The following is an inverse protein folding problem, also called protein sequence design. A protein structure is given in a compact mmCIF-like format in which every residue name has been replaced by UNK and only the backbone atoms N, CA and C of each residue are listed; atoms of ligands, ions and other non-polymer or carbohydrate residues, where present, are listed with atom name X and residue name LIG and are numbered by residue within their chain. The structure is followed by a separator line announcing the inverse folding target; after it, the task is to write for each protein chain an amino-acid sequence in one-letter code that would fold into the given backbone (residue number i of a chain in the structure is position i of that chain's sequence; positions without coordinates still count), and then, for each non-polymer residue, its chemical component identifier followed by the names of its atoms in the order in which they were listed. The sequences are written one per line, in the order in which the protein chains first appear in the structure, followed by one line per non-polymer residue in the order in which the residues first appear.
data_IF_863575420182
#
_entry.id   IF_863575420182
#
_cell.length_a   1.000
_cell.length_b   1.000
_cell.length_c   1.000
_cell.angle_alpha   90.00
_cell.angle_beta   90.00
_cell.angle_gamma   90.00
#
_symmetry.space_group_name_H-M   'P 1'
#
loop_
_entity.id
_entity.type
_entity.pdbx_description
1 polymer ?
#
# COMPACT_ATOMS: atom_id res chain seq x y z
N UNK A 1 -7.34 -25.87 10.71
CA UNK A 1 -6.98 -26.58 9.72
C UNK A 1 -8.22 -25.85 8.64
N UNK A 2 -7.94 -25.07 8.03
CA UNK A 2 -9.38 -24.45 6.77
C UNK A 2 -8.81 -25.54 6.18
N UNK A 3 -9.73 -26.33 5.37
CA UNK A 3 -10.01 -27.13 4.25
C UNK A 3 -9.81 -26.13 2.96
N UNK A 4 -9.06 -25.72 2.08
CA UNK A 4 -9.20 -24.81 0.95
C UNK A 4 -9.93 -26.14 -0.17
N UNK A 5 -10.86 -25.70 -0.61
CA UNK A 5 -10.88 -26.53 -2.06
C UNK A 5 -10.76 -26.17 -2.98
N UNK A 6 -9.13 -27.00 -3.87
CA UNK A 6 -8.77 -26.39 -4.60
C UNK A 6 -9.05 -27.27 -5.62
N UNK A 7 -9.86 -26.10 -6.91
CA UNK A 7 -10.77 -26.67 -8.20
C UNK A 7 -9.16 -26.47 -8.79
N UNK A 8 -9.03 -28.05 -10.09
CA UNK A 8 -8.35 -27.90 -11.12
C UNK A 8 -8.98 -27.38 -12.34
N UNK A 9 -7.67 -25.61 -12.57
CA UNK A 9 -7.96 -24.96 -13.29
C UNK A 9 -7.93 -25.14 -15.14
N UNK A 10 -7.74 -26.82 -15.10
CA UNK A 10 -7.61 -27.60 -16.58
C UNK A 10 -8.82 -28.26 -16.86
N UNK A 11 -9.64 -28.76 -15.86
CA UNK A 11 -10.66 -29.91 -15.74
C UNK A 11 -11.67 -29.95 -14.77
N UNK A 12 -12.15 -28.73 -13.84
CA UNK A 12 -12.65 -28.36 -12.89
C UNK A 12 -12.95 -29.53 -11.95
N UNK A 13 -11.99 -30.37 -12.12
CA UNK A 13 -12.03 -31.55 -10.70
C UNK A 13 -11.82 -30.49 -9.71
N UNK A 14 -12.31 -31.52 -8.41
CA UNK A 14 -12.01 -31.17 -6.94
C UNK A 14 -10.45 -31.66 -6.83
N UNK A 15 -9.47 -31.31 -6.33
CA UNK A 15 -8.15 -31.59 -5.47
C UNK A 15 -8.26 -31.61 -4.25
N UNK A 16 -7.72 -32.93 -3.88
CA UNK A 16 -6.89 -32.50 -2.57
C UNK A 16 -5.81 -33.08 -2.25
N UNK A 17 -5.53 -31.94 -1.57
CA UNK A 17 -3.55 -31.76 -1.11
C UNK A 17 -3.28 -32.62 -0.29
N UNK A 18 -2.15 -33.60 -0.75
CA UNK A 18 -1.81 -34.26 0.47
C UNK A 18 -1.07 -33.33 1.60
N UNK A 19 -1.10 -33.24 2.84
CA UNK A 19 -0.91 -32.19 3.41
C UNK A 19 0.58 -32.44 3.51
N UNK A 20 1.26 -33.52 3.03
CA UNK A 20 2.69 -33.21 2.84
C UNK A 20 3.23 -33.23 1.91
N UNK A 21 2.79 -32.78 0.81
CA UNK A 21 3.20 -33.16 -0.62
C UNK A 21 3.37 -31.69 -1.10
N UNK A 22 4.46 -31.41 -1.58
CA UNK A 22 4.59 -30.15 -2.35
C UNK A 22 4.27 -29.94 -3.87
N UNK A 23 3.31 -30.48 -4.36
CA UNK A 23 2.68 -30.42 -5.37
C UNK A 23 1.29 -31.20 -5.23
N UNK A 24 0.54 -30.51 -5.89
CA UNK A 24 -1.28 -31.22 -5.62
C UNK A 24 -0.96 -31.64 -7.06
N UNK A 25 -1.42 -32.87 -6.97
CA UNK A 25 -1.82 -33.65 -8.55
C UNK A 25 -2.97 -33.98 -8.95
N UNK A 26 -3.70 -33.02 -10.28
CA UNK A 26 -4.96 -33.64 -10.11
C UNK A 26 -5.17 -35.11 -10.92
N UNK A 27 -5.96 -35.92 -10.42
CA UNK A 27 -6.27 -37.57 -10.47
C UNK A 27 -7.11 -37.46 -11.92
N UNK A 28 -7.49 -36.79 -12.65
CA UNK A 28 -8.14 -37.22 -13.54
C UNK A 28 -7.67 -37.12 -15.13
N UNK A 29 -6.74 -35.60 -14.49
CA UNK A 29 -5.95 -34.58 -15.46
C UNK A 29 -4.32 -35.05 -15.60
N UNK A 30 -4.51 -34.83 -14.31
CA UNK A 30 -2.63 -35.14 -14.51
C UNK A 30 -1.74 -33.33 -14.21
N UNK A 31 -2.75 -32.55 -14.19
CA UNK A 31 -2.24 -31.55 -14.28
C UNK A 31 -1.84 -30.61 -12.70
N UNK A 32 -0.54 -30.60 -12.66
CA UNK A 32 0.36 -30.27 -11.79
C UNK A 32 0.20 -28.92 -10.55
N UNK A 33 -0.15 -28.40 -9.36
CA UNK A 33 0.41 -27.72 -9.34
C UNK A 33 1.32 -27.20 -7.92
N UNK A 34 2.08 -26.52 -7.68
CA UNK A 34 2.95 -26.08 -6.77
C UNK A 34 2.23 -25.34 -5.67
N UNK A 35 2.26 -26.30 -4.59
CA UNK A 35 1.88 -25.67 -3.16
C UNK A 35 2.75 -24.75 -2.81
N UNK A 36 2.37 -23.74 -2.36
CA UNK A 36 3.39 -22.73 -1.74
C UNK A 36 3.17 -23.01 -0.19
N UNK A 37 3.57 -23.61 0.12
CA UNK A 37 3.85 -23.57 1.72
C UNK A 37 4.43 -22.18 2.65
N UNK A 38 3.70 -20.99 3.07
CA UNK A 38 4.41 -20.13 4.31
C UNK A 38 4.89 -21.37 5.09
N UNK A 39 6.02 -21.74 5.77
CA UNK A 39 6.38 -21.98 6.93
C UNK A 39 6.27 -21.16 7.85
N UNK A 40 5.45 -21.36 8.52
CA UNK A 40 5.49 -20.16 9.72
C UNK A 40 6.54 -20.02 10.31
N UNK A 41 7.01 -18.86 11.29
CA UNK A 41 8.14 -18.04 11.45
C UNK A 41 9.04 -19.06 12.75
N UNK A 42 8.07 -20.02 13.42
CA UNK A 42 8.59 -20.73 14.50
C UNK A 42 9.24 -21.92 13.70
N UNK A 43 8.89 -22.57 12.22
CA UNK A 43 9.20 -23.49 11.80
C UNK A 43 10.55 -23.03 10.48
N UNK A 44 10.44 -21.71 10.58
CA UNK A 44 12.24 -21.11 10.21
C UNK A 44 13.24 -21.03 11.12
N UNK A 45 12.89 -20.29 12.13
CA UNK A 45 13.74 -20.22 13.57
C UNK A 45 13.92 -21.86 14.03
N UNK A 46 13.18 -22.81 13.93
CA UNK A 46 13.76 -23.93 14.21
C UNK A 46 14.71 -24.40 13.21
N UNK A 47 14.20 -24.90 12.04
CA UNK A 47 15.15 -24.72 10.73
C UNK A 47 16.68 -24.07 10.74
N UNK A 48 16.67 -23.10 10.97
CA UNK A 48 17.73 -21.62 11.75
C UNK A 48 18.67 -22.41 12.07
N UNK A 49 18.25 -22.74 13.91
CA UNK A 49 18.36 -23.06 15.04
C UNK A 49 19.16 -24.73 14.84
N UNK A 50 18.66 -25.25 13.59
CA UNK A 50 19.04 -26.98 13.97
C UNK A 50 20.08 -27.09 12.93
N UNK A 51 20.17 -26.27 11.65
CA UNK A 51 21.26 -26.21 10.64
C UNK A 51 22.64 -25.81 11.53
N UNK A 52 22.21 -24.59 12.44
CA UNK A 52 23.65 -24.03 13.49
C UNK A 52 24.48 -24.93 14.26
N UNK A 53 23.01 -25.59 14.81
CA UNK A 53 23.52 -26.37 15.72
C UNK A 53 24.62 -27.67 15.12
N UNK A 54 23.54 -28.54 14.17
CA UNK A 54 24.36 -29.11 13.07
C UNK A 54 25.39 -29.09 12.98
N UNK A 55 25.78 -27.52 12.45
CA UNK A 55 27.34 -27.10 11.74
C UNK A 55 28.27 -26.85 13.11
N UNK A 56 27.72 -26.97 14.01
CA UNK A 56 29.11 -26.20 15.32
C UNK A 56 29.02 -27.79 16.06
N UNK A 57 28.23 -28.43 15.62
CA UNK A 57 28.41 -30.47 16.30
C UNK A 57 29.37 -30.95 15.23
N UNK A 58 29.11 -30.75 14.43
CA UNK A 58 30.37 -31.67 13.31
C UNK A 58 31.66 -30.89 13.06
N UNK A 59 31.62 -29.78 13.51
CA UNK A 59 32.76 -29.18 13.21
C UNK A 59 34.20 -28.99 14.54
N UNK A 60 33.28 -29.53 15.69
CA UNK A 60 34.01 -29.73 17.30
C UNK A 60 34.26 -31.42 16.71
N UNK A 61 33.31 -32.36 16.37
CA UNK A 61 33.64 -33.81 16.25
C UNK A 61 34.97 -34.18 15.64
N UNK A 62 34.72 -33.17 14.29
CA UNK A 62 36.10 -33.10 13.34
C UNK A 62 37.47 -32.30 13.68
N UNK A 63 37.19 -31.53 14.24
CA UNK A 63 38.45 -30.95 15.24
C UNK A 63 38.73 -31.97 16.17
N UNK A 64 38.48 -32.61 16.79
CA UNK A 64 38.32 -33.36 17.98
C UNK A 64 39.07 -35.24 17.25
N UNK A 65 38.77 -35.40 16.70
CA UNK A 65 39.33 -36.59 15.63
C UNK A 65 40.41 -36.31 14.97
N UNK A 66 40.55 -35.32 14.82
CA UNK A 66 42.22 -34.77 13.87
C UNK A 66 43.48 -34.22 15.20
N UNK A 67 42.75 -34.02 16.76
CA UNK A 67 43.75 -34.00 17.16
C UNK A 67 43.56 -35.65 18.29
N UNK A 68 43.08 -36.33 17.78
CA UNK A 68 43.31 -37.82 18.03
C UNK A 68 44.73 -38.41 17.25
N UNK A 69 44.19 -38.31 16.06
CA UNK A 69 45.02 -39.28 15.33
C UNK A 69 46.85 -38.30 15.10
N UNK A 70 46.85 -36.76 15.48
CA UNK A 70 47.67 -36.04 15.87
C UNK A 70 49.11 -36.27 17.27
N UNK A 71 48.21 -37.17 18.44
CA UNK A 71 49.08 -37.25 19.49
C UNK A 71 49.74 -38.51 19.27
N UNK A 72 49.68 -39.39 18.39
CA UNK A 72 50.76 -40.34 18.52
C UNK A 72 51.92 -40.41 18.09
N UNK A 73 52.73 -39.23 17.75
CA UNK A 73 54.06 -38.72 17.11
C UNK A 73 54.86 -37.61 18.35
N UNK A 74 55.41 -37.73 18.97
CA UNK A 74 56.11 -36.91 19.53
C UNK A 74 57.19 -35.88 18.97
N UNK A 75 57.29 -35.36 18.09
CA UNK A 75 57.78 -33.80 17.90
C UNK A 75 57.83 -32.66 18.40
N UNK A 76 58.46 -32.68 19.08
CA UNK A 76 58.54 -31.05 20.37
C UNK A 76 57.89 -29.91 18.93
N UNK A 77 58.69 -29.74 18.30
CA UNK A 77 57.88 -28.73 16.92
C UNK A 77 56.53 -28.72 16.67
N UNK A 78 56.39 -30.01 17.20
CA UNK A 78 54.86 -30.20 16.67
C UNK A 78 53.56 -29.93 18.20
N UNK A 79 54.11 -29.77 18.98
CA UNK A 79 53.68 -29.10 20.37
C UNK A 79 53.78 -28.01 20.45
N UNK A 80 54.57 -27.13 19.91
CA UNK A 80 54.81 -25.71 19.87
C UNK A 80 53.46 -25.35 18.93
N UNK A 81 53.90 -25.77 17.55
CA UNK A 81 52.96 -25.62 16.24
C UNK A 81 51.32 -25.51 16.90
N UNK A 82 50.98 -26.51 17.08
CA UNK A 82 49.77 -26.65 18.27
C UNK A 82 49.03 -25.57 19.39
N UNK A 83 49.79 -25.36 19.98
CA UNK A 83 49.95 -24.21 21.34
C UNK A 83 49.80 -23.13 20.30
N UNK A 84 50.21 -22.58 19.28
CA UNK A 84 50.50 -21.43 18.68
C UNK A 84 49.01 -21.20 17.76
N UNK A 85 48.58 -22.54 17.30
CA UNK A 85 47.35 -22.81 16.44
C UNK A 85 46.55 -22.53 17.68
N UNK A 86 46.17 -23.12 19.21
CA UNK A 86 45.31 -22.57 19.80
C UNK A 86 45.04 -21.22 20.77
N UNK A 87 46.36 -20.74 20.60
CA UNK A 87 46.56 -19.44 20.71
C UNK A 87 46.18 -18.58 20.34
N UNK A 88 46.23 -18.53 18.79
CA UNK A 88 45.34 -17.68 17.69
C UNK A 88 43.90 -17.81 17.61
N UNK A 89 43.62 -19.43 17.62
CA UNK A 89 42.34 -19.33 17.71
C UNK A 89 41.37 -18.81 19.32
N UNK A 90 41.93 -18.92 20.37
CA UNK A 90 41.68 -18.20 21.58
C UNK A 90 41.83 -16.53 21.59
N UNK A 91 42.89 -16.18 21.09
CA UNK A 91 42.90 -14.18 20.57
C UNK A 91 41.76 -14.25 19.98
N UNK A 92 41.57 -15.31 18.64
CA UNK A 92 40.26 -14.84 17.56
C UNK A 92 38.69 -14.62 18.57
N UNK A 93 38.73 -15.74 18.74
CA UNK A 93 37.22 -15.62 20.17
C UNK A 93 37.37 -14.82 20.96
N UNK A 94 38.34 -14.49 21.52
CA UNK A 94 38.53 -13.14 22.51
C UNK A 94 38.34 -11.88 22.03
N UNK A 95 38.87 -11.62 20.92
CA UNK A 95 39.00 -10.40 20.15
C UNK A 95 37.30 -10.34 19.40
N UNK A 96 36.60 -11.04 18.76
CA UNK A 96 35.37 -11.19 17.99
C UNK A 96 34.24 -11.25 19.49
N UNK A 97 34.70 -11.81 20.95
CA UNK A 97 34.26 -11.78 22.19
C UNK A 97 33.83 -10.10 22.93
N UNK A 98 35.21 -9.86 22.65
CA UNK A 98 35.54 -8.32 22.99
C UNK A 98 35.06 -7.39 22.14
N UNK A 99 35.00 -7.54 21.11
CA UNK A 99 34.34 -6.18 19.82
C UNK A 99 33.11 -6.60 20.18
N UNK A 100 32.41 -7.70 20.51
CA UNK A 100 30.67 -7.30 20.80
C UNK A 100 30.17 -6.86 22.22
N UNK A 101 31.68 -7.07 23.15
CA UNK A 101 30.73 -6.26 24.21
C UNK A 101 31.22 -4.87 24.53
N UNK A 102 32.16 -4.51 23.84
CA UNK A 102 32.20 -2.91 23.56
C UNK A 102 31.59 -2.40 22.67
N UNK A 103 30.40 -2.91 22.18
CA UNK A 103 29.24 -2.04 21.05
C UNK A 103 28.04 -1.23 22.09
N UNK A 104 28.58 0.07 21.85
CA UNK A 104 27.58 0.85 22.69
C UNK A 104 26.04 0.68 22.77
N UNK A 105 24.96 0.22 23.63
CA UNK A 105 24.20 -0.37 23.36
C UNK A 105 22.59 0.86 23.18
N UNK A 106 21.63 0.25 22.26
CA UNK A 106 20.98 1.36 21.25
C UNK A 106 19.66 0.56 21.23
N UNK A 107 18.78 1.60 21.53
CA UNK A 107 17.38 1.02 21.28
C UNK A 107 17.09 1.27 19.70
N UNK A 108 17.03 0.61 18.89
CA UNK A 108 16.67 1.24 17.09
C UNK A 108 15.53 2.16 17.24
N UNK A 109 14.86 1.57 18.06
CA UNK A 109 12.94 2.12 17.85
C UNK A 109 12.72 3.63 18.27
N UNK A 110 14.20 3.86 19.14
CA UNK A 110 14.02 5.73 19.76
C UNK A 110 14.71 6.62 18.63
N UNK A 111 15.04 6.25 17.48
CA UNK A 111 15.86 6.71 16.29
C UNK A 111 14.99 7.22 15.08
N UNK A 112 13.72 6.75 15.39
CA UNK A 112 13.28 6.31 13.95
C UNK A 112 11.47 7.06 14.43
N UNK A 113 11.08 7.83 13.57
CA UNK A 113 9.47 8.29 13.50
C UNK A 113 9.32 7.42 12.44
N UNK A 114 7.91 6.53 12.98
CA UNK A 114 7.27 5.56 11.55
C UNK A 114 6.10 6.67 11.62
N UNK A 115 5.57 7.07 10.62
CA UNK A 115 3.84 7.13 9.96
C UNK A 115 3.58 6.89 8.55
N UNK A 116 2.60 6.77 8.10
CA UNK A 116 1.88 6.88 7.18
C UNK A 116 1.17 7.54 6.10
N UNK A 117 1.39 7.71 5.04
CA UNK A 117 0.70 8.43 4.23
C UNK A 117 0.23 7.68 2.98
N UNK A 118 -0.94 8.06 1.95
CA UNK A 118 -1.47 8.22 1.32
C UNK A 118 -2.83 7.36 1.62
N UNK A 119 -3.39 6.64 0.47
CA UNK A 119 -4.84 6.50 0.93
C UNK A 119 -5.15 5.17 0.86
N UNK A 120 -6.05 4.14 1.58
CA UNK A 120 -6.24 3.48 2.19
C UNK A 120 -6.18 2.26 0.64
N UNK A 121 -5.56 1.58 0.95
CA UNK A 121 -4.78 0.27 -0.27
C UNK A 121 -3.69 0.61 -0.89
N UNK A 122 -3.60 2.47 -0.83
CA UNK A 122 -2.13 2.70 -1.88
C UNK A 122 -1.26 3.37 -0.36
N UNK A 123 -1.66 3.07 0.62
CA UNK A 123 -0.78 3.85 1.65
C UNK A 123 0.89 3.14 1.47
N UNK A 124 1.64 4.38 1.81
CA UNK A 124 3.55 4.31 2.25
C UNK A 124 3.87 4.52 3.57
N UNK A 125 4.45 3.29 4.02
CA UNK A 125 5.24 3.82 4.93
C UNK A 125 6.36 5.13 5.20
N UNK A 126 6.22 5.89 5.93
CA UNK A 126 7.39 7.00 5.88
C UNK A 126 8.06 7.14 7.27
N UNK A 127 9.67 6.76 7.26
CA UNK A 127 10.47 6.77 8.07
C UNK A 127 11.44 7.99 8.03
N UNK A 128 11.22 8.02 9.17
CA UNK A 128 12.21 9.73 9.62
C UNK A 128 13.63 9.42 10.35
N UNK A 129 14.38 9.25 9.77
CA UNK A 129 15.75 8.86 11.13
C UNK A 129 15.65 10.65 11.62
N UNK A 130 16.10 10.28 13.03
CA UNK A 130 16.68 10.88 14.13
C UNK A 130 17.98 10.30 15.25
N UNK A 131 19.13 11.63 14.96
CA UNK A 131 20.17 11.44 15.63
C UNK A 131 19.83 12.04 16.98
N UNK A 132 20.30 11.14 17.79
CA UNK A 132 19.97 11.77 19.30
C UNK A 132 21.03 11.21 20.22
N UNK A 133 21.77 11.79 21.16
CA UNK A 133 22.92 11.76 21.96
C UNK A 133 24.33 11.35 21.13
N UNK A 134 24.67 10.44 21.53
CA UNK A 134 25.91 9.57 20.82
C UNK A 134 25.54 8.77 19.53
N UNK A 135 24.10 8.47 19.68
CA UNK A 135 23.92 7.56 18.61
C UNK A 135 23.55 8.31 16.91
N UNK A 136 24.52 7.70 16.49
CA UNK A 136 24.35 7.86 14.80
C UNK A 136 23.18 6.97 13.95
N UNK A 137 21.85 7.72 14.21
CA UNK A 137 20.70 6.88 13.23
C UNK A 137 21.27 5.86 11.64
N UNK A 138 21.82 6.89 11.22
CA UNK A 138 22.49 6.22 9.97
C UNK A 138 23.29 4.75 9.98
N UNK A 139 23.97 4.40 11.20
CA UNK A 139 24.14 3.54 11.16
C UNK A 139 23.61 2.38 11.94
N UNK A 140 22.51 2.21 11.51
CA UNK A 140 21.40 1.25 12.08
C UNK A 140 20.72 1.37 10.74
N UNK A 141 20.81 -0.29 9.91
CA UNK A 141 19.82 -0.50 8.83
C UNK A 141 18.25 -1.18 9.39
N UNK A 142 17.50 -0.70 8.60
CA UNK A 142 16.03 -1.21 8.88
C UNK A 142 15.26 -1.93 7.96
N UNK A 143 15.01 -2.87 7.93
CA UNK A 143 14.20 -3.82 6.29
C UNK A 143 12.87 -3.32 7.40
N UNK A 144 12.16 -3.66 6.47
CA UNK A 144 10.24 -2.86 6.40
C UNK A 144 9.77 -3.95 5.82
N UNK A 145 8.81 -4.65 6.31
CA UNK A 145 8.26 -6.21 6.04
C UNK A 145 7.63 -5.26 4.41
N UNK A 146 6.75 -4.59 4.27
CA UNK A 146 5.94 -3.69 3.27
C UNK A 146 6.17 -2.01 3.04
N UNK A 147 6.46 -1.91 2.65
CA UNK A 147 6.48 -0.48 2.06
C UNK A 147 5.75 0.67 1.67
N UNK A 148 4.80 0.03 0.65
CA UNK A 148 3.59 0.27 -0.34
C UNK A 148 2.08 -0.16 -0.18
N UNK A 149 1.19 -0.38 -0.70
CA UNK A 149 0.33 -0.78 -1.29
C UNK A 149 -0.44 -1.20 0.57
N UNK A 150 -0.22 -0.30 1.27
CA UNK A 150 -0.70 -0.26 2.71
C UNK A 150 -2.39 -0.31 2.92
N UNK A 151 -2.62 -0.90 3.41
CA UNK A 151 -4.03 -1.22 4.02
C UNK A 151 -4.36 -0.38 5.63
N UNK A 152 -5.60 0.70 6.00
CA UNK A 152 -6.07 0.85 6.93
C UNK A 152 -6.03 -0.49 8.02
N UNK A 153 -5.48 -0.17 9.63
CA UNK A 153 -5.57 -1.91 10.27
C UNK A 153 -4.71 -3.03 10.03
N UNK A 154 -3.70 -3.08 8.74
CA UNK A 154 -3.27 -3.90 8.44
C UNK A 154 -1.57 -3.66 9.74
N UNK A 155 -0.72 -5.24 9.79
CA UNK A 155 0.37 -4.65 10.70
C UNK A 155 1.54 -4.74 9.53
N UNK A 156 2.29 -3.93 9.86
CA UNK A 156 3.76 -4.05 9.31
C UNK A 156 4.75 -4.44 10.59
N UNK A 157 5.86 -4.90 9.64
CA UNK A 157 6.84 -4.89 10.68
C UNK A 157 8.25 -4.20 10.57
N UNK A 158 8.98 -4.10 11.02
CA UNK A 158 10.11 -2.94 11.14
C UNK A 158 11.64 -4.39 11.73
N UNK A 159 12.58 -4.26 10.88
CA UNK A 159 13.39 -5.40 11.61
C UNK A 159 14.71 -3.99 11.58
N UNK A 160 15.60 -4.05 12.80
CA UNK A 160 17.03 -3.32 12.77
C UNK A 160 17.89 -4.24 12.82
N UNK A 161 19.34 -3.69 11.84
CA UNK A 161 20.30 -4.38 12.20
C UNK A 161 21.59 -3.06 12.25
N UNK A 162 22.55 -3.43 13.03
CA UNK A 162 23.75 -2.49 13.14
C UNK A 162 25.20 -3.63 13.40
N UNK A 163 26.18 -2.97 12.84
CA UNK A 163 27.48 -3.51 12.73
C UNK A 163 28.05 -2.53 14.00
N UNK A 164 27.96 -1.61 14.22
CA UNK A 164 28.46 -0.41 15.03
C UNK A 164 27.60 -0.50 16.65
N UNK A 165 26.32 -1.09 17.12
CA UNK A 165 25.55 -1.40 18.02
C UNK A 165 25.37 -2.21 18.50
N UNK A 166 24.96 -2.47 19.63
CA UNK A 166 24.47 -3.62 20.17
C UNK A 166 22.62 -3.35 20.37
N UNK A 167 21.95 -3.73 19.31
CA UNK A 167 20.81 -3.22 19.78
C UNK A 167 19.71 -3.80 20.54
N UNK A 168 19.28 -3.49 22.04
CA UNK A 168 18.27 -3.89 22.36
C UNK A 168 17.55 -4.27 22.10
N UNK A 169 16.64 -4.00 21.45
CA UNK A 169 15.41 -4.06 20.46
C UNK A 169 15.75 -4.71 18.71
N UNK A 170 15.12 -5.78 18.21
CA UNK A 170 15.57 -5.66 16.96
C UNK A 170 14.36 -6.06 16.12
N UNK A 171 13.35 -5.72 16.44
CA UNK A 171 11.95 -5.65 15.90
C UNK A 171 11.11 -5.24 16.41
N UNK A 172 9.93 -4.41 15.47
CA UNK A 172 8.85 -3.59 16.11
C UNK A 172 7.59 -3.82 15.17
N UNK A 173 6.62 -4.29 15.60
CA UNK A 173 5.33 -4.36 14.73
C UNK A 173 4.34 -2.77 15.01
N UNK A 174 4.50 -2.12 14.34
CA UNK A 174 3.23 -0.98 13.41
C UNK A 174 2.05 -1.25 13.25
N UNK A 175 0.61 -0.66 13.17
CA UNK A 175 -0.51 -1.08 12.56
C UNK A 175 -0.48 0.22 11.94
N UNK A 176 -0.84 -0.44 11.15
CA UNK A 176 -0.99 1.38 9.71
C UNK A 176 -2.05 2.03 10.07
N UNK A 177 -2.10 3.12 10.12
CA UNK A 177 -3.21 4.07 10.76
C UNK A 177 -3.33 5.73 10.51
N UNK A 178 -4.00 6.19 10.14
CA UNK A 178 -4.40 8.21 9.63
C UNK A 178 -4.14 7.92 7.63
N UNK A 179 -4.10 6.69 6.94
CA UNK A 179 -4.67 6.74 5.57
C UNK A 179 -5.38 7.78 5.37
N UNK A 180 -5.81 8.32 4.47
CA UNK A 180 -6.95 9.02 3.76
C UNK A 180 -7.68 7.64 2.94
N UNK A 181 -9.09 8.57 3.26
CA UNK A 181 -10.06 6.76 2.95
C UNK A 181 -10.83 7.75 1.23
N UNK A 182 -11.01 6.56 0.42
CA UNK A 182 -11.72 7.15 -1.07
C UNK A 182 -13.46 7.26 0.07
N UNK A 183 -14.31 8.54 -0.54
CA UNK A 183 -15.35 8.93 -0.26
C UNK A 183 -16.21 7.79 -0.53
N UNK A 184 -17.08 7.74 0.16
CA UNK A 184 -17.97 6.31 -0.02
C UNK A 184 -19.56 6.38 0.17
N UNK A 185 -19.59 7.81 1.03
CA UNK A 185 -21.01 8.46 1.12
C UNK A 185 -21.00 10.04 1.12
N UNK A 186 -21.52 10.31 -0.03
CA UNK A 186 -21.93 11.88 -0.47
C UNK A 186 -22.47 12.47 0.75
N UNK A 187 -22.51 12.40 1.56
CA UNK A 187 -23.20 13.07 3.16
C UNK A 187 -21.87 13.07 3.85
N UNK A 188 -20.91 12.50 3.80
CA UNK A 188 -19.53 12.44 4.25
C UNK A 188 -18.73 13.80 3.88
N UNK A 189 -19.41 14.28 2.67
CA UNK A 189 -18.97 15.61 2.56
C UNK A 189 -18.87 17.13 3.33
N UNK A 190 -18.00 17.22 3.86
CA UNK A 190 -18.28 18.99 4.42
C UNK A 190 -19.09 20.06 4.30
N UNK A 191 -20.07 20.70 4.45
CA UNK A 191 -20.50 21.53 3.91
C UNK A 191 -19.57 23.08 3.26
N UNK A 192 -18.41 22.96 3.91
CA UNK A 192 -17.53 23.92 3.57
C UNK A 192 -16.84 23.49 2.31
N UNK A 193 -16.72 21.84 1.94
CA UNK A 193 -16.07 21.70 0.75
C UNK A 193 -16.93 21.73 -0.16
N UNK A 194 -18.73 22.05 0.56
CA UNK A 194 -19.52 21.76 -0.99
C UNK A 194 -18.86 23.09 -1.70
N UNK A 195 -19.03 24.38 -1.29
CA UNK A 195 -18.34 25.69 -2.04
C UNK A 195 -17.11 25.57 -2.57
N UNK A 196 -16.34 24.67 -2.43
CA UNK A 196 -14.82 24.25 -3.06
C UNK A 196 -14.91 23.79 -4.23
N UNK A 197 -16.20 22.65 -3.97
CA UNK A 197 -16.41 22.05 -5.38
C UNK A 197 -17.32 22.50 -6.34
N UNK A 198 -17.76 23.38 -5.86
CA UNK A 198 -18.47 24.48 -6.73
C UNK A 198 -17.99 25.31 -7.71
N UNK A 199 -16.51 26.14 -6.46
CA UNK A 199 -15.99 27.14 -7.46
C UNK A 199 -14.75 26.32 -8.57
N UNK A 200 -14.63 25.47 -8.31
CA UNK A 200 -13.77 24.49 -9.27
C UNK A 200 -14.56 23.74 -10.02
N UNK A 201 -15.66 23.34 -10.10
CA UNK A 201 -16.10 22.61 -11.11
C UNK A 201 -16.78 23.92 -12.28
N UNK A 202 -17.27 24.85 -11.27
CA UNK A 202 -17.44 26.08 -12.02
C UNK A 202 -16.29 27.10 -13.01
N UNK A 203 -15.10 26.58 -12.31
CA UNK A 203 -13.95 27.06 -13.30
C UNK A 203 -13.83 26.10 -14.58
N UNK A 204 -13.71 24.86 -14.08
CA UNK A 204 -14.19 24.08 -15.29
C UNK A 204 -14.51 23.94 -16.15
N UNK A 205 -16.36 24.65 -16.29
CA UNK A 205 -16.96 24.80 -16.72
C UNK A 205 -17.16 25.97 -17.56
N UNK A 206 -16.65 27.03 -17.28
CA UNK A 206 -16.32 28.28 -17.77
C UNK A 206 -15.22 28.22 -18.82
N UNK A 207 -14.02 27.50 -18.23
CA UNK A 207 -13.47 27.49 -19.88
C UNK A 207 -13.48 26.53 -20.92
N UNK A 208 -14.39 25.68 -20.60
CA UNK A 208 -15.50 25.35 -21.80
C UNK A 208 -16.60 25.81 -22.38
N UNK A 209 -17.33 26.59 -21.74
CA UNK A 209 -18.16 27.69 -21.97
C UNK A 209 -17.67 29.09 -22.69
N UNK A 210 -16.34 29.20 -22.63
CA UNK A 210 -15.81 30.85 -23.00
C UNK A 210 -16.25 31.03 -24.35
N UNK A 211 -16.46 30.08 -25.36
CA UNK A 211 -16.60 30.38 -27.09
C UNK A 211 -18.28 31.15 -27.10
N UNK A 212 -19.02 30.95 -25.68
CA UNK A 212 -20.37 31.37 -26.16
C UNK A 212 -20.88 32.95 -25.09
N UNK A 213 -20.09 33.22 -24.47
CA UNK A 213 -19.86 34.29 -23.66
C UNK A 213 -21.12 35.32 -23.62
N UNK A 214 -21.58 35.60 -24.90
CA UNK A 214 -22.68 36.52 -25.36
C UNK A 214 -23.77 36.02 -24.73
N UNK A 215 -24.31 35.13 -24.75
CA UNK A 215 -25.59 33.99 -24.64
C UNK A 215 -25.38 34.04 -22.89
N UNK A 216 -24.75 33.79 -22.11
CA UNK A 216 -24.40 32.79 -21.08
C UNK A 216 -25.34 34.19 -20.34
N UNK A 217 -26.40 33.52 -18.82
CA UNK A 217 -26.83 34.33 -18.47
C UNK A 217 -26.53 34.01 -16.32
N UNK A 218 -26.19 32.39 -16.48
CA UNK A 218 -26.49 31.96 -15.19
C UNK A 218 -25.53 30.54 -15.09
N UNK A 219 -25.47 30.38 -13.93
CA UNK A 219 -24.73 29.10 -13.63
C UNK A 219 -25.10 28.89 -12.52
N UNK A 220 -25.69 28.27 -11.97
CA UNK A 220 -25.57 27.02 -10.85
C UNK A 220 -25.92 25.90 -10.34
N UNK A 221 -25.08 25.71 -8.81
CA UNK A 221 -24.99 24.33 -8.80
C UNK A 221 -26.40 23.75 -8.17
N UNK A 222 -26.90 22.31 -8.72
CA UNK A 222 -27.89 21.85 -8.54
C UNK A 222 -28.10 20.53 -7.95
N UNK A 223 -26.94 19.49 -8.44
CA UNK A 223 -26.92 18.03 -7.74
C UNK A 223 -25.47 17.70 -7.62
N UNK A 224 -25.03 16.64 -6.97
CA UNK A 224 -24.45 16.03 -6.80
C UNK A 224 -24.21 14.76 -7.46
N UNK A 225 -23.89 14.00 -7.65
CA UNK A 225 -23.64 12.23 -7.34
C UNK A 225 -22.35 11.57 -7.15
N UNK A 226 -22.70 10.60 -6.28
CA UNK A 226 -21.52 9.99 -6.20
C UNK A 226 -21.58 8.64 -6.71
N UNK A 227 -20.47 8.61 -7.46
CA UNK A 227 -20.22 6.93 -8.03
C UNK A 227 -19.27 5.95 -7.21
N UNK A 228 -19.10 4.92 -6.78
CA UNK A 228 -18.61 4.61 -5.80
C UNK A 228 -18.55 2.98 -5.80
N UNK A 229 -17.59 2.13 -6.15
CA UNK A 229 -17.70 0.96 -5.83
C UNK A 229 -17.84 -0.08 -4.39
N UNK A 230 -17.66 1.28 -3.16
CA UNK A 230 -17.41 1.47 -1.73
C UNK A 230 -16.28 0.84 -1.42
N UNK A 231 -15.28 0.62 -2.36
CA UNK A 231 -13.95 0.17 -1.79
C UNK A 231 -12.83 1.03 -1.79
N UNK A 232 -12.62 1.51 -3.46
CA UNK A 232 -11.62 1.85 -3.76
C UNK A 232 -11.64 3.33 -4.97
N UNK A 233 -12.28 3.02 -5.67
CA UNK A 233 -13.22 3.54 -6.93
C UNK A 233 -14.08 4.72 -6.02
N UNK A 234 -14.06 5.86 -6.39
CA UNK A 234 -15.09 6.84 -6.60
C UNK A 234 -14.71 8.49 -7.22
N UNK A 235 -16.16 8.72 -8.03
CA UNK A 235 -16.22 9.72 -9.17
C UNK A 235 -17.32 10.45 -8.52
N UNK A 236 -17.03 11.43 -8.25
CA UNK A 236 -17.85 12.70 -7.66
C UNK A 236 -18.45 13.87 -8.53
N UNK A 237 -19.70 13.73 -9.45
CA UNK A 237 -20.46 14.43 -10.40
C UNK A 237 -20.62 15.78 -9.78
N UNK A 238 -20.20 16.68 -9.89
CA UNK A 238 -21.12 18.41 -9.39
C UNK A 238 -21.46 18.68 -10.94
N UNK A 239 -23.08 18.92 -10.88
CA UNK A 239 -24.02 19.53 -11.60
C UNK A 239 -24.44 20.68 -11.68
N UNK A 240 -24.00 21.53 -12.80
CA UNK A 240 -24.66 23.01 -12.63
C UNK A 240 -25.94 23.07 -13.72
N UNK A 241 -26.84 23.67 -12.91
CA UNK A 241 -28.00 24.18 -14.26
C UNK A 241 -27.25 25.52 -14.60
N UNK A 242 -27.42 25.61 -15.90
CA UNK A 242 -26.68 27.03 -16.80
C UNK A 242 -28.14 27.18 -17.80
N UNK A 243 -28.34 28.62 -17.50
CA UNK A 243 -29.04 29.14 -18.44
C UNK A 243 -28.00 30.51 -19.23
N UNK A 244 -28.66 30.28 -20.45
CA UNK A 244 -28.50 30.64 -21.58
C UNK A 244 -29.50 31.83 -22.05
N UNK A 245 -29.27 33.29 -22.50
CA UNK A 245 -30.17 34.32 -22.93
C UNK A 245 -30.18 34.04 -24.63
N UNK A 246 -31.10 33.64 -25.69
CA UNK A 246 -30.97 33.81 -26.77
C UNK A 246 -31.99 34.64 -27.49
N UNK A 247 -32.20 35.23 -28.88
CA UNK A 247 -33.42 35.92 -29.56
C UNK A 247 -34.46 35.12 -29.51
N UNK A 248 -34.04 33.62 -29.31
CA UNK A 248 -35.35 32.64 -29.40
C UNK A 248 -35.89 32.69 -27.81
N UNK A 249 -35.51 32.76 -27.18
CA UNK A 249 -35.94 32.78 -25.52
C UNK A 249 -34.86 32.25 -24.91
N UNK A 250 -34.72 31.68 -23.25
CA UNK A 250 -33.86 31.38 -22.86
C UNK A 250 -33.92 29.68 -22.83
N UNK A 251 -32.69 28.93 -23.07
CA UNK A 251 -32.15 27.89 -22.83
C UNK A 251 -31.93 27.72 -21.57
N UNK A 252 -31.62 26.60 -21.01
CA UNK A 252 -31.52 25.62 -19.52
C UNK A 252 -30.91 24.54 -20.12
N UNK A 253 -29.83 24.46 -19.86
CA UNK A 253 -28.80 22.92 -19.89
C UNK A 253 -28.36 22.56 -18.45
N UNK A 254 -27.88 21.41 -18.71
CA UNK A 254 -27.33 21.15 -17.42
C UNK A 254 -25.85 20.16 -17.50
N UNK A 255 -24.83 20.73 -16.70
CA UNK A 255 -23.39 20.15 -17.26
C UNK A 255 -23.06 19.99 -15.98
N UNK A 256 -22.04 18.79 -16.20
CA UNK A 256 -21.29 17.87 -14.85
C UNK A 256 -20.05 17.85 -15.36
N UNK A 257 -19.17 18.31 -14.01
CA UNK A 257 -17.76 17.91 -14.07
C UNK A 257 -17.59 16.80 -12.89
N UNK A 258 -16.42 15.97 -13.47
CA UNK A 258 -16.83 14.83 -12.69
C UNK A 258 -15.06 14.76 -12.35
N UNK A 259 -14.91 14.36 -11.03
CA UNK A 259 -13.93 14.59 -9.80
C UNK A 259 -13.32 12.77 -9.78
N UNK A 260 -12.40 12.34 -10.47
CA UNK A 260 -11.75 10.82 -10.04
C UNK A 260 -10.93 11.01 -8.87
N UNK A 261 -11.19 9.86 -7.75
CA UNK A 261 -10.47 9.71 -6.91
C UNK A 261 -10.47 10.25 -5.59
N UNK A 262 -11.87 10.64 -5.49
CA UNK A 262 -11.83 11.60 -4.35
C UNK A 262 -11.63 10.79 -2.93
N UNK A 263 -11.10 11.56 -1.96
CA UNK A 263 -10.41 11.04 -0.91
C UNK A 263 -11.02 12.19 0.43
N UNK A 264 -10.96 11.55 1.13
CA UNK A 264 -11.68 12.11 2.53
C UNK A 264 -9.98 12.30 3.84
N UNK A 265 -9.41 13.01 3.55
CA UNK A 265 -8.26 13.12 4.21
C UNK A 265 -8.50 13.19 5.59
N UNK A 266 -7.54 12.34 6.14
CA UNK A 266 -7.72 12.36 7.95
C UNK A 266 -6.41 12.87 8.29
N UNK A 267 -6.79 13.76 9.48
CA UNK A 267 -5.53 15.02 9.88
C UNK A 267 -6.80 16.04 10.87
N UNK A 268 -6.04 16.92 11.48
CA UNK A 268 -6.80 17.98 12.15
C UNK A 268 -7.79 18.41 11.54
N UNK A 269 -8.32 18.32 10.29
CA UNK A 269 -9.00 19.08 9.61
C UNK A 269 -9.63 17.75 8.67
N UNK A 270 -10.61 17.80 8.35
CA UNK A 270 -11.43 16.42 7.24
C UNK A 270 -11.76 17.30 5.79
N UNK A 271 -10.37 17.16 5.11
CA UNK A 271 -10.97 18.20 4.21
C UNK A 271 -10.91 16.91 2.57
N UNK A 272 -11.83 16.89 1.86
CA UNK A 272 -12.06 16.69 0.53
C UNK A 272 -10.65 16.87 -0.58
N UNK A 273 -9.95 15.75 -0.83
CA UNK A 273 -8.84 15.92 -1.91
C UNK A 273 -9.50 16.48 -2.89
N UNK A 274 -9.13 17.04 -3.73
CA UNK A 274 -9.85 16.88 -4.97
C UNK A 274 -8.76 17.04 -6.29
N UNK A 275 -8.84 15.72 -7.13
CA UNK A 275 -8.18 15.98 -8.41
C UNK A 275 -8.85 17.05 -9.42
N UNK A 276 -7.77 17.19 -10.15
CA UNK A 276 -8.06 17.92 -11.50
C UNK A 276 -9.86 17.11 -11.94
N UNK A 277 -10.90 18.08 -11.92
CA UNK A 277 -11.61 17.80 -12.94
C UNK A 277 -11.84 18.10 -14.46
N UNK A 278 -12.81 16.69 -15.21
CA UNK A 278 -13.04 16.42 -16.06
C UNK A 278 -14.21 16.84 -16.59
N UNK A 279 -14.97 17.47 -17.50
CA UNK A 279 -15.98 18.19 -18.57
C UNK A 279 -16.38 17.02 -18.91
N UNK A 280 -17.86 16.72 -18.54
CA UNK A 280 -18.32 15.73 -19.17
C UNK A 280 -20.06 16.73 -19.38
N UNK A 281 -20.37 16.49 -20.98
CA UNK A 281 -21.58 17.00 -21.62
C UNK A 281 -21.46 16.60 -23.02
N UNK A 282 -22.97 16.31 -23.38
CA UNK A 282 -23.16 15.92 -25.02
C UNK A 282 -23.78 17.98 -25.52
N UNK A 283 -23.57 17.54 -26.95
CA UNK A 283 -24.23 18.58 -27.71
C UNK A 283 -25.74 18.58 -27.41
N UNK A 284 -25.82 19.72 -26.77
CA UNK A 284 -27.61 20.48 -26.67
C UNK A 284 -27.91 21.73 -27.38
N UNK A 285 -28.54 21.15 -28.46
CA UNK A 285 -28.49 21.66 -30.03
C UNK A 285 -30.31 22.43 -29.82
N UNK A 286 -30.59 23.53 -29.90
CA UNK A 286 -31.65 24.52 -30.74
C UNK A 286 -31.52 24.14 -32.05
N UNK A 287 -31.73 22.88 -32.75
CA UNK A 287 -31.66 23.09 -34.33
C UNK A 287 -32.09 24.04 -35.32
N UNK A 288 -33.04 25.34 -34.66
CA UNK A 288 -33.32 26.12 -35.50
C UNK A 288 -32.24 27.65 -35.23
N UNK A 289 -31.28 27.40 -34.18
CA UNK A 289 -30.19 28.54 -34.16
C UNK A 289 -28.95 28.82 -34.97
N UNK A 290 -28.75 27.45 -34.84
CA UNK A 290 -27.30 27.05 -34.41
C UNK A 290 -25.98 26.88 -33.45
N UNK A 291 -26.44 26.86 -32.61
CA UNK A 291 -26.51 27.17 -31.42
C UNK A 291 -25.97 25.68 -30.64
N UNK A 292 -25.14 25.32 -30.29
CA UNK A 292 -24.89 23.83 -29.81
C UNK A 292 -24.12 23.95 -28.33
N UNK A 293 -24.77 23.54 -27.33
CA UNK A 293 -23.93 23.50 -26.11
C UNK A 293 -23.60 22.71 -25.53
N UNK A 294 -22.46 22.18 -25.19
CA UNK A 294 -21.76 21.23 -24.35
C UNK A 294 -22.67 20.75 -23.17
N UNK A 295 -23.55 20.09 -23.17
CA UNK A 295 -24.41 19.74 -22.02
C UNK A 295 -25.76 18.60 -21.68
N UNK A 296 -26.55 18.88 -21.06
CA UNK A 296 -27.38 17.83 -20.85
C UNK A 296 -28.92 18.58 -20.96
N UNK A 297 -30.09 17.77 -21.63
CA UNK A 297 -31.48 18.57 -21.34
C UNK A 297 -32.33 18.24 -20.25
N UNK A 298 -31.58 17.22 -19.37
CA UNK A 298 -32.04 16.84 -18.32
C UNK A 298 -31.67 16.83 -16.97
N UNK A 299 -31.59 16.56 -15.82
CA UNK A 299 -30.71 15.62 -14.66
C UNK A 299 -31.06 14.26 -14.94
N UNK A 300 -32.53 13.76 -15.61
CA UNK A 300 -32.26 12.53 -15.97
C UNK A 300 -31.44 12.38 -17.17
N UNK A 301 -31.25 13.48 -17.64
CA UNK A 301 -30.11 12.71 -18.77
C UNK A 301 -28.86 12.59 -18.59
N UNK A 302 -28.53 13.51 -17.71
CA UNK A 302 -26.69 13.40 -16.63
C UNK A 302 -26.95 12.23 -16.11
N UNK A 303 -28.03 11.51 -15.35
CA UNK A 303 -28.28 10.51 -14.54
C UNK A 303 -27.77 9.73 -15.31
N UNK A 304 -28.36 9.40 -16.47
CA UNK A 304 -28.36 8.12 -17.48
C UNK A 304 -26.83 8.04 -18.12
N UNK A 305 -26.29 9.11 -18.15
CA UNK A 305 -25.13 9.29 -19.12
C UNK A 305 -23.71 9.14 -17.97
N UNK A 306 -23.97 9.07 -16.69
CA UNK A 306 -23.32 8.39 -15.76
C UNK A 306 -23.22 7.01 -15.67
N UNK A 307 -24.31 7.23 -15.69
CA UNK A 307 -24.82 4.91 -15.06
C UNK A 307 -24.44 4.13 -16.79
N UNK A 308 -24.11 4.99 -17.45
CA UNK A 308 -23.71 4.08 -19.01
C UNK A 308 -22.50 4.21 -19.08
N UNK A 309 -21.60 5.01 -18.47
CA UNK A 309 -20.04 5.37 -18.33
C UNK A 309 -19.87 4.35 -17.18
N UNK A 310 -20.84 3.53 -16.49
CA UNK A 310 -20.30 2.85 -15.16
C UNK A 310 -19.82 1.64 -15.43
N UNK A 311 -18.75 1.22 -14.43
CA UNK A 311 -18.08 -0.32 -14.29
C UNK A 311 -19.09 -1.54 -13.81
N UNK A 312 -18.93 -2.49 -14.07
CA UNK A 312 -19.54 -3.26 -12.99
C UNK A 312 -19.40 -3.20 -11.62
N UNK A 313 -20.50 -3.10 -10.78
CA UNK A 313 -20.50 -2.97 -9.51
C UNK A 313 -20.91 -1.81 -8.75
N UNK A 314 -20.49 -0.60 -9.50
CA UNK A 314 -20.65 0.13 -8.95
C UNK A 314 -22.00 1.14 -8.33
N UNK A 315 -22.07 1.65 -7.37
CA UNK A 315 -23.56 2.36 -6.73
C UNK A 315 -23.59 3.83 -7.16
N UNK A 316 -24.58 4.58 -7.63
CA UNK A 316 -24.63 5.94 -7.74
C UNK A 316 -25.71 6.18 -6.43
N UNK A 317 -25.12 7.30 -6.07
CA UNK A 317 -26.19 7.83 -4.72
C UNK A 317 -26.27 9.60 -5.43
N UNK A 318 -27.33 10.12 -4.67
CA UNK A 318 -27.03 11.60 -5.11
C UNK A 318 -27.63 12.75 -4.11
N UNK A 319 -26.96 13.47 -3.94
CA UNK A 319 -27.37 14.48 -3.27
C UNK A 319 -28.04 16.11 -3.53
N UNK A 320 -29.11 16.57 -3.22
CA UNK A 320 -28.93 18.26 -3.40
C UNK A 320 -27.95 19.05 -3.04
N UNK A 321 -28.30 20.14 -4.05
CA UNK A 321 -27.17 20.83 -3.46
C UNK A 321 -26.91 22.02 -2.82
#
# INVERSE_FOLDING_TARGET
MKMIDLTCPQCGANIEPDPKAEKAVCKYCGYQALLERKDTLEEIAAKAQSKSYGYHKGKLQAEAEMVKETSGQQNPTMKVALIVVIALVLIGVFVVVTSNVAKPEANPFDYIEVSFEGTDGDGEVVIKTMSKDDVDANRIDYDISKMSDLIQGETISIVADSSEYRLTEKSKTYIVEGLDEYLKDINDIPEETLQLLHQKAKSVQELNLSHDEEAFESMKPVKLFLLTDGERESQLYVVHEVTFTTENGKIICYVSTCFDGVVLRKGAEVSVYLPGGIYHGNAVGTGKTGFFISGFESLDAVRADILTSQEKNMELTEKDY
#
